data_IF_050898394126
#
_entry.id   IF_050898394126
#
_cell.length_a   1.000
_cell.length_b   1.000
_cell.length_c   1.000
_cell.angle_alpha   90.00
_cell.angle_beta   90.00
_cell.angle_gamma   90.00
#
_symmetry.space_group_name_H-M   'P 1'
#
loop_
_entity.id
_entity.type
_entity.pdbx_description
1 polymer ?
#
# COMPACT_ATOMS: atom_id res chain seq x y z
N UNK A 1 -47.58 6.97 24.80
CA UNK A 1 -47.53 7.38 25.78
C UNK A 1 -48.80 6.81 26.88
N UNK A 2 -48.59 6.29 28.28
CA UNK A 2 -48.83 5.90 29.13
C UNK A 2 -50.24 6.49 29.29
N UNK A 3 -51.57 5.84 29.61
CA UNK A 3 -52.96 6.69 30.01
C UNK A 3 -52.79 7.49 31.84
N UNK A 4 -52.80 8.57 31.78
CA UNK A 4 -52.90 9.43 32.62
C UNK A 4 -54.51 9.46 33.62
N UNK A 5 -54.68 8.96 34.91
CA UNK A 5 -55.67 9.11 35.24
C UNK A 5 -56.31 10.75 36.18
N UNK A 6 -57.46 11.43 35.83
CA UNK A 6 -57.43 12.68 36.63
C UNK A 6 -58.01 12.31 38.08
N UNK A 7 -58.02 13.32 38.99
CA UNK A 7 -58.34 12.94 40.32
C UNK A 7 -58.55 14.55 40.78
N UNK A 8 -59.91 14.51 40.95
CA UNK A 8 -60.56 15.81 41.29
C UNK A 8 -60.85 16.25 42.87
N UNK A 9 -60.13 17.36 43.36
CA UNK A 9 -60.04 17.48 44.88
C UNK A 9 -60.69 18.74 44.85
N UNK A 10 -61.90 19.20 45.43
CA UNK A 10 -62.02 20.36 45.97
C UNK A 10 -61.70 20.92 47.73
N UNK A 11 -60.90 21.99 47.48
CA UNK A 11 -60.71 22.34 48.74
C UNK A 11 -61.07 23.95 49.03
N UNK A 12 -61.09 24.51 49.75
CA UNK A 12 -61.45 25.48 50.17
C UNK A 12 -60.44 26.62 50.87
N UNK A 13 -60.10 27.58 49.89
CA UNK A 13 -59.11 28.72 49.87
C UNK A 13 -57.16 28.08 50.19
N UNK A 14 -56.27 28.35 49.32
CA UNK A 14 -55.33 27.30 49.21
C UNK A 14 -54.35 28.31 51.22
N UNK A 15 -53.95 27.54 51.61
CA UNK A 15 -53.28 28.15 52.35
C UNK A 15 -51.67 29.04 52.14
N UNK A 16 -51.31 30.23 52.53
CA UNK A 16 -50.05 30.90 52.55
C UNK A 16 -48.88 29.99 51.73
N UNK A 17 -48.71 28.79 52.53
CA UNK A 17 -47.18 27.79 52.31
C UNK A 17 -48.19 26.90 51.23
N UNK A 18 -48.27 27.09 49.92
CA UNK A 18 -48.69 25.70 49.03
C UNK A 18 -47.75 25.18 48.82
N UNK A 19 -46.46 24.91 49.27
CA UNK A 19 -45.56 24.19 48.85
C UNK A 19 -45.73 23.29 49.72
N UNK A 20 -45.95 23.42 51.33
CA UNK A 20 -46.03 22.17 52.01
C UNK A 20 -47.32 21.69 52.23
N UNK A 21 -48.39 22.36 51.85
CA UNK A 21 -49.57 21.46 51.49
C UNK A 21 -49.83 20.81 50.50
N UNK A 22 -49.27 21.02 49.45
CA UNK A 22 -48.53 20.64 48.00
C UNK A 22 -48.07 18.94 48.63
N UNK A 23 -47.39 18.84 49.23
CA UNK A 23 -46.10 18.06 50.09
C UNK A 23 -47.28 17.00 50.91
N UNK A 24 -48.30 17.87 51.81
CA UNK A 24 -49.29 16.81 52.12
C UNK A 24 -50.77 16.05 51.83
N UNK A 25 -50.72 16.64 50.43
CA UNK A 25 -51.28 16.15 49.71
C UNK A 25 -51.16 14.89 49.01
N UNK A 26 -50.14 14.70 48.23
CA UNK A 26 -48.96 13.90 47.71
C UNK A 26 -48.97 12.76 48.55
N UNK A 27 -48.79 13.52 50.00
CA UNK A 27 -48.44 12.12 51.30
C UNK A 27 -49.51 11.50 51.12
N UNK A 28 -51.10 12.38 51.89
CA UNK A 28 -52.45 11.74 51.91
C UNK A 28 -53.25 10.91 50.88
N UNK A 29 -52.56 11.10 49.53
CA UNK A 29 -53.34 10.60 48.47
C UNK A 29 -52.70 9.92 47.82
N UNK A 30 -51.33 9.18 48.76
CA UNK A 30 -50.35 8.44 48.34
C UNK A 30 -49.57 8.62 46.64
N UNK A 31 -49.68 9.87 46.52
CA UNK A 31 -49.37 10.47 44.83
C UNK A 31 -47.66 10.57 44.38
N UNK A 32 -46.86 9.83 43.62
CA UNK A 32 -45.35 9.54 43.57
C UNK A 32 -45.08 10.42 42.96
N UNK A 33 -45.31 10.81 41.40
CA UNK A 33 -44.99 12.04 41.16
C UNK A 33 -46.36 12.61 40.65
N UNK A 34 -46.20 14.18 40.53
CA UNK A 34 -47.03 15.03 40.50
C UNK A 34 -46.64 15.86 39.02
N UNK A 35 -47.47 15.72 38.02
CA UNK A 35 -46.87 15.86 36.34
C UNK A 35 -47.34 17.18 36.34
N UNK A 36 -48.53 17.80 36.83
CA UNK A 36 -49.22 19.15 36.82
C UNK A 36 -50.86 19.26 37.49
N UNK A 37 -50.49 20.40 38.23
CA UNK A 37 -51.56 20.94 39.04
C UNK A 37 -52.18 21.98 38.27
N UNK A 38 -53.38 22.14 38.10
CA UNK A 38 -54.16 23.30 37.58
C UNK A 38 -55.61 23.92 38.36
N UNK A 39 -55.01 24.69 39.01
CA UNK A 39 -56.75 25.46 39.98
C UNK A 39 -57.26 26.13 38.80
N UNK A 40 -58.77 25.89 39.26
CA UNK A 40 -59.84 26.45 37.98
C UNK A 40 -61.06 26.93 39.04
N UNK A 41 -61.02 28.17 38.49
CA UNK A 41 -61.92 29.01 39.57
C UNK A 41 -63.47 28.59 38.91
N UNK A 42 -64.39 28.58 39.92
CA UNK A 42 -65.72 28.06 39.12
C UNK A 42 -66.38 29.64 39.14
N UNK A 43 -66.88 29.30 37.55
CA UNK A 43 -67.40 30.86 37.32
C UNK A 43 -68.15 31.55 37.44
N UNK A 44 -68.77 31.26 39.07
CA UNK A 44 -70.05 31.41 39.88
C UNK A 44 -70.17 31.64 41.45
N UNK A 45 -68.76 30.97 42.06
CA UNK A 45 -68.59 31.53 43.36
C UNK A 45 -66.82 31.30 44.09
N UNK A 46 -66.59 32.62 44.60
CA UNK A 46 -65.43 33.21 44.43
C UNK A 46 -64.10 32.42 45.50
N UNK A 47 -65.05 31.50 46.47
CA UNK A 47 -64.02 30.44 47.29
C UNK A 47 -64.07 29.00 46.85
N UNK A 48 -64.38 28.40 45.96
CA UNK A 48 -64.22 26.93 45.53
C UNK A 48 -62.92 27.14 44.62
N UNK A 49 -62.18 26.43 44.67
CA UNK A 49 -60.83 26.17 44.38
C UNK A 49 -61.17 24.46 43.87
N UNK A 50 -60.69 24.25 42.58
CA UNK A 50 -60.59 22.77 41.78
C UNK A 50 -59.52 22.67 41.46
N UNK A 51 -59.28 21.60 41.86
CA UNK A 51 -57.79 20.76 41.25
C UNK A 51 -57.52 19.59 40.48
N UNK A 52 -57.11 19.74 39.46
CA UNK A 52 -56.66 18.52 38.70
C UNK A 52 -55.15 18.35 39.24
N UNK A 53 -55.08 16.95 39.50
CA UNK A 53 -53.66 16.07 39.63
C UNK A 53 -53.42 15.08 38.72
N UNK A 54 -52.72 15.34 37.76
CA UNK A 54 -52.17 14.51 36.68
C UNK A 54 -50.96 13.99 38.08
N UNK A 55 -51.31 12.62 37.85
CA UNK A 55 -50.41 11.51 38.57
C UNK A 55 -50.00 10.07 37.58
N UNK A 56 -48.49 9.73 37.89
CA UNK A 56 -48.06 8.30 37.47
C UNK A 56 -48.93 7.40 38.59
N UNK A 57 -49.65 6.64 38.05
CA UNK A 57 -49.78 5.75 39.25
C UNK A 57 -49.00 4.71 39.02
N UNK A 58 -47.82 5.19 40.06
CA UNK A 58 -47.13 3.99 40.65
C UNK A 58 -47.87 3.27 41.69
N UNK A 59 -47.95 2.09 41.42
CA UNK A 59 -49.01 0.95 41.92
C UNK A 59 -49.66 -0.05 40.93
N UNK A 60 -49.44 0.08 39.82
CA UNK A 60 -49.24 -0.99 39.06
C UNK A 60 -48.11 -1.89 38.71
N UNK A 61 -47.73 -2.82 39.50
CA UNK A 61 -46.91 -3.73 39.37
C UNK A 61 -46.50 -4.06 37.83
N UNK A 62 -45.84 -3.81 37.05
CA UNK A 62 -45.68 -4.08 35.54
C UNK A 62 -44.60 -5.13 35.21
N UNK A 63 -45.17 -6.01 34.60
CA UNK A 63 -43.63 -6.96 33.73
C UNK A 63 -44.17 -6.46 32.64
N UNK A 64 -42.63 -6.80 31.85
CA UNK A 64 -42.25 -6.59 30.00
C UNK A 64 -41.09 -7.74 30.02
N UNK A 65 -40.90 -8.08 28.62
CA UNK A 65 -40.23 -9.02 28.20
C UNK A 65 -39.26 -8.66 26.76
N UNK A 66 -38.46 -8.71 26.83
CA UNK A 66 -37.90 -7.81 25.54
C UNK A 66 -36.63 -9.01 24.92
N UNK A 67 -36.69 -9.36 23.94
CA UNK A 67 -37.85 -9.00 22.78
C UNK A 67 -38.76 -9.83 22.85
N UNK A 68 -39.73 -9.02 22.21
CA UNK A 68 -40.81 -10.02 21.97
C UNK A 68 -41.17 -11.12 21.30
N UNK A 69 -40.21 -11.10 20.09
CA UNK A 69 -40.12 -12.15 19.36
C UNK A 69 -38.87 -12.32 18.82
N UNK A 70 -38.92 -13.89 18.44
CA UNK A 70 -37.44 -13.80 17.79
C UNK A 70 -37.71 -15.42 16.42
N UNK A 71 -37.42 -14.24 15.25
CA UNK A 71 -37.08 -15.29 14.35
C UNK A 71 -35.67 -15.67 13.67
N UNK A 72 -35.41 -16.44 13.21
CA UNK A 72 -33.87 -16.68 12.49
C UNK A 72 -34.08 -17.90 11.51
N UNK A 73 -32.60 -18.09 11.24
CA UNK A 73 -32.07 -19.23 10.91
C UNK A 73 -31.30 -20.00 11.50
N UNK A 74 -31.17 -21.25 11.30
CA UNK A 74 -30.21 -22.29 12.06
C UNK A 74 -30.25 -23.63 10.94
N UNK A 75 -28.94 -23.81 10.85
CA UNK A 75 -28.84 -25.29 10.05
C UNK A 75 -29.02 -26.31 10.88
N UNK A 76 -29.37 -27.37 10.05
CA UNK A 76 -29.29 -28.40 10.94
C UNK A 76 -28.68 -29.41 11.28
N UNK A 77 -28.62 -29.72 12.67
CA UNK A 77 -27.83 -30.33 13.58
C UNK A 77 -26.62 -29.47 14.43
N UNK A 78 -27.44 -27.79 14.03
CA UNK A 78 -26.46 -27.07 14.78
C UNK A 78 -27.43 -26.36 16.09
N UNK A 79 -26.93 -25.98 16.66
CA UNK A 79 -27.72 -24.63 17.40
C UNK A 79 -27.48 -23.33 17.72
N UNK A 80 -28.55 -22.73 18.13
CA UNK A 80 -28.59 -21.18 17.99
C UNK A 80 -29.80 -20.21 19.01
N UNK A 81 -29.03 -19.53 19.94
CA UNK A 81 -29.81 -19.28 21.16
C UNK A 81 -30.21 -18.00 20.81
N UNK A 82 -30.90 -17.13 21.58
CA UNK A 82 -31.91 -15.97 22.01
C UNK A 82 -31.90 -15.56 23.30
N UNK A 83 -31.66 -14.43 23.84
CA UNK A 83 -31.20 -14.30 25.61
C UNK A 83 -32.88 -13.03 25.16
N UNK A 84 -33.70 -13.42 26.50
CA UNK A 84 -34.79 -12.59 26.73
C UNK A 84 -34.82 -11.85 28.37
N UNK A 85 -35.20 -10.47 28.00
CA UNK A 85 -34.79 -10.05 29.80
C UNK A 85 -36.51 -9.69 30.16
N UNK A 86 -36.70 -10.29 31.43
CA UNK A 86 -38.08 -9.98 32.08
C UNK A 86 -37.59 -9.19 32.99
N UNK A 87 -38.55 -8.04 32.48
CA UNK A 87 -38.15 -6.31 34.01
C UNK A 87 -39.23 -6.52 34.39
N UNK A 88 -39.25 -5.77 35.97
CA UNK A 88 -40.88 -5.71 36.67
C UNK A 88 -39.88 -3.63 37.31
N UNK A 89 -41.46 -3.34 37.04
CA UNK A 89 -41.77 -1.62 36.82
C UNK A 89 -42.66 -1.44 37.98
N UNK A 90 -42.52 -0.71 39.05
CA UNK A 90 -43.80 -0.14 39.62
C UNK A 90 -43.58 -0.80 41.15
N UNK A 91 -43.26 -1.74 40.97
CA UNK A 91 -43.02 -2.88 42.20
C UNK A 91 -42.26 -4.38 41.91
N UNK A 92 -42.05 -5.18 43.33
CA UNK A 92 -42.09 -6.29 42.43
C UNK A 92 -43.12 -7.65 41.82
N UNK A 93 -42.65 -8.40 40.91
CA UNK A 93 -43.22 -8.76 40.27
C UNK A 93 -43.34 -10.50 40.89
N UNK A 94 -44.06 -11.09 41.43
CA UNK A 94 -43.63 -12.41 42.15
C UNK A 94 -43.59 -13.81 41.19
N UNK A 95 -42.96 -14.98 41.62
CA UNK A 95 -43.53 -15.86 40.71
C UNK A 95 -43.19 -16.10 39.69
N UNK A 96 -42.42 -15.34 38.49
CA UNK A 96 -42.13 -15.39 37.20
C UNK A 96 -41.82 -16.67 36.83
N UNK A 97 -42.63 -16.91 35.85
CA UNK A 97 -42.21 -18.68 35.12
C UNK A 97 -42.11 -18.65 33.66
N UNK A 98 -41.50 -19.47 33.14
CA UNK A 98 -41.31 -19.83 31.55
C UNK A 98 -41.63 -20.70 31.09
N UNK A 99 -42.48 -20.80 29.98
CA UNK A 99 -43.04 -22.32 29.78
C UNK A 99 -43.01 -22.43 28.11
N UNK A 100 -42.53 -23.22 26.90
CA UNK A 100 -42.71 -23.47 25.86
C UNK A 100 -44.27 -23.92 25.80
N UNK A 101 -44.97 -22.98 24.81
CA UNK A 101 -46.57 -23.20 24.90
C UNK A 101 -46.65 -24.47 23.53
N UNK A 102 -45.96 -24.09 22.65
CA UNK A 102 -46.32 -24.46 20.95
C UNK A 102 -44.62 -24.80 20.76
N UNK A 103 -44.89 -25.38 18.94
CA UNK A 103 -43.35 -25.49 18.49
C UNK A 103 -42.70 -26.98 18.78
N UNK A 104 -41.51 -27.15 18.35
CA UNK A 104 -40.92 -28.18 17.79
C UNK A 104 -40.43 -28.61 19.27
N UNK A 105 -40.09 -29.84 19.76
CA UNK A 105 -39.30 -30.56 20.41
C UNK A 105 -37.62 -29.91 20.89
N UNK A 106 -37.48 -29.91 19.85
CA UNK A 106 -35.53 -29.25 19.76
C UNK A 106 -35.46 -27.85 20.14
N UNK A 107 -36.75 -26.89 20.38
CA UNK A 107 -36.90 -25.34 20.87
C UNK A 107 -37.20 -25.59 22.32
N UNK A 108 -35.78 -25.10 23.23
CA UNK A 108 -36.15 -25.27 24.69
C UNK A 108 -36.07 -24.00 25.33
N UNK A 109 -36.17 -23.82 26.25
CA UNK A 109 -36.01 -22.93 27.30
C UNK A 109 -35.43 -23.01 28.69
N UNK A 110 -34.67 -22.00 28.90
CA UNK A 110 -33.88 -22.45 30.40
C UNK A 110 -33.11 -20.89 30.68
N UNK A 111 -33.88 -20.38 32.28
CA UNK A 111 -34.51 -21.43 33.02
C UNK A 111 -36.14 -21.40 33.00
N UNK A 112 -36.63 -22.65 33.55
CA UNK A 112 -38.46 -21.97 33.73
C UNK A 112 -39.21 -21.74 34.94
N UNK A 113 -37.99 -21.02 35.68
CA UNK A 113 -38.53 -20.17 36.70
C UNK A 113 -37.84 -19.31 37.09
N UNK A 114 -38.28 -18.02 36.90
CA UNK A 114 -36.95 -16.96 37.40
C UNK A 114 -37.34 -16.19 38.45
N UNK A 115 -38.38 -17.00 39.32
CA UNK A 115 -38.71 -16.10 40.68
C UNK A 115 -39.43 -14.86 40.45
N UNK A 116 -38.62 -14.65 42.52
CA UNK A 116 -38.88 -12.85 42.02
C UNK A 116 -38.10 -11.84 41.45
N UNK A 117 -39.05 -10.89 40.66
CA UNK A 117 -37.81 -9.89 40.09
C UNK A 117 -38.27 -8.87 41.13
N UNK A 118 -37.38 -8.39 42.03
CA UNK A 118 -37.31 -6.88 42.51
C UNK A 118 -38.00 -5.92 41.55
N UNK A 119 -38.60 -4.98 42.38
CA UNK A 119 -38.77 -3.63 41.60
C UNK A 119 -37.61 -2.71 40.84
N UNK A 120 -37.98 -2.58 39.83
CA UNK A 120 -36.68 -1.83 38.58
C UNK A 120 -35.58 -2.47 38.42
N UNK A 121 -35.77 -3.66 38.61
CA UNK A 121 -34.89 -4.72 38.13
C UNK A 121 -34.81 -6.08 36.86
N UNK A 122 -34.66 -6.89 36.71
CA UNK A 122 -34.66 -7.58 35.61
C UNK A 122 -33.91 -9.00 35.77
N UNK A 123 -34.38 -10.34 35.43
CA UNK A 123 -34.08 -11.31 35.02
C UNK A 123 -34.11 -11.64 33.26
N UNK A 124 -33.47 -12.41 33.35
CA UNK A 124 -32.82 -13.35 31.74
C UNK A 124 -32.98 -14.42 31.65
N UNK A 125 -33.93 -15.50 30.86
CA UNK A 125 -33.93 -16.75 30.00
C UNK A 125 -33.69 -16.56 28.70
N UNK A 126 -33.11 -17.90 28.29
CA UNK A 126 -32.47 -18.26 27.06
C UNK A 126 -33.73 -19.39 26.02
N UNK A 127 -33.87 -18.52 25.10
CA UNK A 127 -34.28 -19.80 23.74
C UNK A 127 -33.43 -20.28 23.23
N UNK A 128 -33.62 -22.02 23.08
CA UNK A 128 -32.41 -22.54 22.14
C UNK A 128 -33.20 -23.55 21.35
N UNK A 129 -32.98 -23.01 19.98
CA UNK A 129 -33.23 -24.18 18.94
C UNK A 129 -31.78 -24.92 18.35
N UNK A 130 -32.27 -25.83 18.41
CA UNK A 130 -31.31 -27.04 18.15
C UNK A 130 -31.85 -28.14 17.07
N UNK A 131 -32.10 -27.93 16.13
CA UNK A 131 -32.76 -28.90 15.30
C UNK A 131 -31.88 -30.22 15.15
N UNK A 132 -32.54 -31.59 14.91
CA UNK A 132 -31.75 -33.05 14.78
C UNK A 132 -31.58 -32.54 13.66
N UNK A 133 -30.44 -33.17 12.99
CA UNK A 133 -29.74 -33.55 11.51
C UNK A 133 -30.88 -34.00 11.06
N UNK A 134 -30.91 -33.61 9.63
CA UNK A 134 -31.78 -34.05 8.64
C UNK A 134 -33.47 -33.29 8.84
N UNK A 135 -33.81 -32.21 9.52
CA UNK A 135 -34.76 -30.86 9.80
C UNK A 135 -34.37 -30.16 8.78
N UNK A 136 -35.58 -29.67 7.88
CA UNK A 136 -35.67 -28.76 7.19
C UNK A 136 -37.05 -28.02 7.15
N UNK A 137 -37.33 -26.57 6.97
CA UNK A 137 -38.29 -25.97 6.69
C UNK A 137 -38.55 -25.39 7.88
N UNK A 138 -40.02 -24.39 7.84
CA UNK A 138 -40.20 -23.27 9.12
C UNK A 138 -40.76 -24.27 9.81
N UNK A 139 -40.54 -23.60 11.27
CA UNK A 139 -41.62 -23.71 12.31
C UNK A 139 -41.53 -22.78 13.46
N UNK A 140 -42.94 -22.68 13.26
CA UNK A 140 -43.85 -21.65 14.51
C UNK A 140 -43.45 -22.02 15.66
N UNK A 141 -43.02 -21.34 16.77
CA UNK A 141 -43.35 -21.90 18.58
C UNK A 141 -43.84 -20.28 19.12
N UNK A 142 -44.43 -20.53 19.90
CA UNK A 142 -44.49 -20.00 21.20
C UNK A 142 -44.12 -20.07 22.74
N UNK A 143 -43.55 -19.03 23.30
CA UNK A 143 -43.73 -19.28 24.76
C UNK A 143 -44.74 -18.23 25.68
N UNK A 144 -44.63 -18.70 26.99
CA UNK A 144 -45.29 -17.92 27.64
C UNK A 144 -44.50 -17.51 28.93
N UNK A 145 -45.02 -15.75 29.20
CA UNK A 145 -43.88 -15.87 30.21
C UNK A 145 -44.49 -15.31 31.29
N UNK A 146 -45.22 -16.08 32.11
CA UNK A 146 -46.62 -15.65 33.46
C UNK A 146 -46.21 -15.48 34.74
N UNK A 147 -46.77 -14.48 35.86
CA UNK A 147 -46.20 -14.03 36.47
C UNK A 147 -47.79 -14.64 37.87
N UNK A 148 -47.55 -14.30 39.15
CA UNK A 148 -48.30 -14.81 39.99
C UNK A 148 -48.45 -13.20 40.37
N UNK A 149 -47.76 -12.35 40.85
CA UNK A 149 -48.43 -11.34 41.17
C UNK A 149 -47.75 -9.89 40.38
N UNK A 150 -48.28 -9.23 39.48
CA UNK A 150 -47.99 -8.34 38.64
C UNK A 150 -49.39 -8.29 37.12
N UNK A 151 -48.90 -7.25 36.87
CA UNK A 151 -49.59 -7.09 35.14
C UNK A 151 -48.39 -7.04 33.90
N UNK A 152 -49.06 -7.32 32.55
CA UNK A 152 -49.98 -8.59 32.28
C UNK A 152 -49.62 -9.52 32.89
N UNK A 153 -50.99 -10.51 33.40
CA UNK A 153 -50.29 -12.21 34.13
C UNK A 153 -49.49 -13.13 33.04
N UNK A 154 -49.28 -12.68 31.74
CA UNK A 154 -48.95 -13.21 30.89
C UNK A 154 -48.14 -12.79 29.75
N UNK A 155 -47.45 -12.84 29.40
CA UNK A 155 -46.64 -12.19 27.86
C UNK A 155 -46.65 -13.67 27.05
N UNK A 156 -46.92 -13.43 25.24
CA UNK A 156 -46.62 -14.67 25.26
C UNK A 156 -45.60 -14.40 23.84
N UNK A 157 -44.42 -14.72 23.84
CA UNK A 157 -43.36 -14.64 22.90
C UNK A 157 -43.91 -15.77 21.80
N UNK A 158 -43.52 -15.12 19.94
CA UNK A 158 -43.60 -15.74 19.38
C UNK A 158 -42.94 -15.24 18.52
N UNK A 159 -42.31 -16.34 17.30
CA UNK A 159 -41.23 -16.48 16.56
C UNK A 159 -41.09 -17.69 15.31
N UNK A 160 -40.00 -17.87 14.21
CA UNK A 160 -40.16 -18.56 13.05
C UNK A 160 -38.84 -19.01 13.23
N UNK A 161 -38.52 -20.46 13.50
CA UNK A 161 -37.11 -20.52 12.99
C UNK A 161 -37.07 -21.33 11.71
N UNK A 162 -36.68 -20.82 10.60
CA UNK A 162 -36.23 -21.29 9.59
C UNK A 162 -34.69 -22.61 9.07
N UNK A 163 -35.27 -23.86 9.54
CA UNK A 163 -34.08 -24.87 9.35
C UNK A 163 -33.91 -24.98 7.81
N UNK A 164 -32.19 -24.42 7.33
CA UNK A 164 -32.01 -24.68 6.51
C UNK A 164 -31.39 -25.94 6.30
N UNK A 165 -31.41 -27.00 4.76
CA UNK A 165 -30.77 -27.94 5.06
C UNK A 165 -29.19 -27.78 5.53
N UNK A 166 -28.33 -28.38 5.91
CA UNK A 166 -27.29 -28.31 6.04
C UNK A 166 -27.00 -28.21 4.46
N UNK A 167 -25.82 -27.11 4.02
CA UNK A 167 -25.30 -27.11 2.85
C UNK A 167 -24.51 -28.17 2.25
N UNK A 168 -24.82 -28.76 1.33
CA UNK A 168 -24.05 -30.13 0.24
C UNK A 168 -22.89 -29.74 0.74
N UNK A 169 -22.07 -30.81 1.75
CA UNK A 169 -21.04 -31.04 2.06
C UNK A 169 -20.22 -31.15 0.89
N UNK A 170 -19.31 -30.36 1.02
CA UNK A 170 -18.84 -29.77 -0.39
C UNK A 170 -17.81 -31.10 -0.75
N UNK A 171 -17.95 -31.95 -1.37
CA UNK A 171 -17.29 -32.76 -2.34
C UNK A 171 -16.33 -32.94 -3.48
N UNK A 172 -16.42 -31.49 -4.13
CA UNK A 172 -15.64 -31.02 -5.05
C UNK A 172 -14.25 -31.26 -4.27
N UNK A 173 -12.66 -31.17 -4.65
CA UNK A 173 -11.88 -31.12 -4.07
C UNK A 173 -11.44 -29.47 -4.88
N UNK A 174 -10.10 -29.31 -4.33
CA UNK A 174 -9.82 -27.54 -5.16
C UNK A 174 -9.06 -28.56 -6.69
N UNK A 175 -9.61 -27.96 -7.66
CA UNK A 175 -8.72 -28.08 -9.09
C UNK A 175 -7.48 -27.07 -9.53
N UNK A 176 -6.44 -28.02 -10.25
CA UNK A 176 -6.03 -27.14 -10.43
C UNK A 176 -6.00 -26.85 -12.10
N UNK A 177 -6.00 -25.34 -12.28
CA UNK A 177 -6.53 -24.62 -13.45
C UNK A 177 -5.94 -25.11 -14.67
N UNK A 178 -4.55 -24.37 -14.25
CA UNK A 178 -3.19 -23.96 -15.30
C UNK A 178 -2.37 -24.24 -14.10
N UNK A 179 -1.04 -24.51 -14.26
CA UNK A 179 0.32 -24.89 -13.61
C UNK A 179 1.45 -23.93 -14.65
N UNK A 180 1.95 -23.12 -14.14
CA UNK A 180 2.91 -22.28 -14.86
C UNK A 180 4.55 -22.34 -13.78
N UNK A 181 5.45 -23.53 -14.43
CA UNK A 181 6.96 -22.84 -14.29
C UNK A 181 7.45 -21.69 -15.02
N UNK A 182 7.02 -20.14 -14.57
CA UNK A 182 7.97 -19.28 -14.79
C UNK A 182 9.47 -19.12 -14.75
N UNK A 183 10.19 -19.94 -15.59
CA UNK A 183 11.86 -19.95 -15.18
C UNK A 183 11.60 -18.43 -14.65
N UNK A 184 12.70 -17.89 -13.75
CA UNK A 184 12.32 -16.49 -13.10
C UNK A 184 11.75 -15.49 -13.98
N UNK A 185 10.83 -15.09 -14.02
CA UNK A 185 10.70 -13.43 -14.63
C UNK A 185 11.51 -12.54 -15.77
N UNK A 186 12.49 -12.85 -16.80
CA UNK A 186 12.81 -11.98 -16.78
C UNK A 186 11.58 -10.28 -16.81
N UNK A 187 11.69 -10.23 -15.64
CA UNK A 187 11.48 -8.51 -15.64
C UNK A 187 13.12 -7.93 -15.20
N UNK A 188 13.26 -6.92 -16.49
CA UNK A 188 14.18 -6.56 -16.48
C UNK A 188 15.42 -6.31 -14.87
N UNK A 189 16.57 -6.45 -14.65
CA UNK A 189 17.24 -5.42 -14.30
C UNK A 189 17.93 -5.63 -12.79
N UNK A 190 17.67 -7.24 -12.24
CA UNK A 190 18.84 -7.64 -10.99
C UNK A 190 19.06 -9.31 -11.04
N UNK A 191 20.40 -9.76 -11.44
CA UNK A 191 20.73 -10.83 -11.31
C UNK A 191 21.03 -11.46 -9.62
N UNK A 192 20.18 -11.49 -8.58
CA UNK A 192 20.32 -11.70 -7.31
C UNK A 192 18.56 -12.58 -7.27
N UNK A 193 18.02 -12.90 -8.30
CA UNK A 193 16.68 -13.19 -8.05
C UNK A 193 16.57 -14.92 -7.41
N UNK A 194 15.30 -15.37 -6.72
CA UNK A 194 14.39 -15.91 -6.47
C UNK A 194 13.98 -17.03 -7.94
N UNK A 195 13.73 -18.20 -7.75
CA UNK A 195 13.29 -18.92 -8.76
C UNK A 195 11.51 -18.86 -8.17
N UNK A 196 10.82 -18.86 -8.86
CA UNK A 196 9.20 -18.82 -8.81
C UNK A 196 8.61 -19.84 -9.32
N UNK A 197 7.72 -20.65 -8.44
CA UNK A 197 6.67 -21.47 -8.71
C UNK A 197 5.36 -21.01 -8.65
N UNK A 198 4.32 -21.20 -10.04
CA UNK A 198 3.11 -20.23 -9.90
C UNK A 198 2.09 -21.44 -10.42
N UNK A 199 1.10 -21.64 -9.82
CA UNK A 199 0.04 -22.42 -10.11
C UNK A 199 -1.38 -21.84 -9.95
N UNK A 200 -2.18 -21.82 -10.57
CA UNK A 200 -3.67 -21.81 -10.30
C UNK A 200 -5.01 -22.09 -9.86
N UNK A 201 -5.39 -21.85 -8.97
CA UNK A 201 -6.29 -23.07 -8.78
C UNK A 201 -7.67 -22.04 -8.14
N UNK A 202 -8.68 -22.94 -8.44
CA UNK A 202 -10.00 -22.80 -8.54
C UNK A 202 -11.07 -23.81 -7.70
N UNK A 203 -11.56 -23.29 -7.14
CA UNK A 203 -12.79 -24.39 -5.96
C UNK A 203 -13.90 -23.56 -6.02
N UNK A 204 -15.22 -24.47 -5.91
CA UNK A 204 -16.52 -23.82 -6.13
C UNK A 204 -17.14 -23.21 -4.52
N UNK A 205 -16.51 -24.05 -3.44
CA UNK A 205 -16.05 -22.87 -2.59
C UNK A 205 -15.31 -22.67 -1.11
N UNK A 206 -13.88 -22.14 -2.22
CA UNK A 206 -12.91 -21.69 -1.28
C UNK A 206 -12.00 -22.30 -1.11
N UNK A 207 -10.54 -21.76 -1.47
CA UNK A 207 -9.58 -22.02 -1.28
C UNK A 207 -8.73 -21.82 0.19
N UNK A 208 -8.75 -22.72 1.32
CA UNK A 208 -8.35 -22.20 2.81
C UNK A 208 -6.89 -22.05 2.94
N UNK A 209 -6.45 -23.18 1.92
CA UNK A 209 -4.73 -23.43 2.14
C UNK A 209 -3.97 -24.25 0.82
N UNK A 210 -2.85 -23.71 0.38
CA UNK A 210 -2.09 -23.90 -0.58
C UNK A 210 -0.74 -24.12 0.31
N UNK A 211 -0.04 -25.39 -0.58
CA UNK A 211 1.24 -25.63 -0.05
C UNK A 211 2.43 -26.23 -1.07
N UNK A 212 3.22 -26.30 -1.19
CA UNK A 212 4.39 -26.48 -2.17
C UNK A 212 5.39 -27.63 -1.75
N UNK A 213 5.53 -28.52 -2.69
CA UNK A 213 6.30 -29.28 -1.88
C UNK A 213 7.64 -29.95 -2.91
N UNK A 214 8.71 -30.32 -2.47
CA UNK A 214 9.62 -29.88 -3.81
C UNK A 214 10.60 -31.50 -3.76
N UNK A 215 11.19 -31.82 -4.74
CA UNK A 215 12.43 -32.98 -4.79
C UNK A 215 13.28 -32.87 -5.63
N UNK A 216 14.96 -33.12 -5.39
CA UNK A 216 15.94 -32.85 -6.17
C UNK A 216 16.29 -34.04 -6.46
N UNK A 217 16.92 -35.27 -7.29
CA UNK A 217 16.93 -36.00 -7.80
C UNK A 217 16.35 -36.90 -7.24
N UNK A 218 14.89 -36.76 -6.55
CA UNK A 218 14.45 -37.94 -5.91
C UNK A 218 14.48 -38.11 -4.51
N UNK A 219 14.81 -37.30 -4.17
CA UNK A 219 14.89 -36.56 -2.84
C UNK A 219 14.07 -35.54 -2.20
N UNK A 220 13.39 -35.78 -1.52
CA UNK A 220 12.16 -35.11 -0.95
C UNK A 220 13.43 -33.34 -0.06
N UNK A 221 12.98 -32.26 -0.80
CA UNK A 221 13.89 -31.35 -0.11
C UNK A 221 12.54 -30.46 1.13
N UNK A 222 11.12 -31.07 0.92
CA UNK A 222 10.65 -30.43 2.07
C UNK A 222 9.32 -29.70 1.44
N UNK A 223 8.43 -28.74 2.32
CA UNK A 223 6.93 -28.66 2.47
C UNK A 223 7.38 -26.99 2.16
N UNK A 224 6.82 -25.78 1.47
CA UNK A 224 6.70 -24.68 1.85
C UNK A 224 5.25 -23.91 1.34
N UNK A 225 4.85 -23.39 2.06
CA UNK A 225 3.78 -22.00 2.22
C UNK A 225 4.06 -21.50 1.21
N UNK A 226 2.89 -20.69 0.40
CA UNK A 226 3.24 -19.83 -0.17
C UNK A 226 3.87 -18.59 -0.40
N UNK A 227 4.89 -18.19 -0.95
CA UNK A 227 5.77 -16.79 -0.78
C UNK A 227 5.08 -15.71 -1.06
N UNK A 228 3.75 -15.62 -1.78
CA UNK A 228 2.49 -14.45 -2.17
C UNK A 228 1.43 -15.37 -3.00
N UNK A 229 -0.20 -14.27 -2.67
CA UNK A 229 -1.22 -14.69 -3.58
C UNK A 229 -1.60 -13.78 -4.56
N UNK A 230 -2.44 -14.18 -5.44
CA UNK A 230 -3.29 -13.29 -5.97
C UNK A 230 -4.26 -13.66 -6.60
N UNK A 231 -5.48 -13.50 -5.51
CA UNK A 231 -7.08 -14.58 -5.06
C UNK A 231 -8.34 -13.18 -5.43
N UNK A 232 -9.42 -13.76 -5.38
CA UNK A 232 -10.54 -13.47 -5.50
C UNK A 232 -10.67 -13.03 -3.87
N UNK A 233 -12.34 -12.86 -3.39
CA UNK A 233 -12.34 -13.12 -2.19
C UNK A 233 -12.93 -14.64 -1.99
N UNK A 234 -13.50 -15.48 -2.86
CA UNK A 234 -13.32 -16.83 -2.91
C UNK A 234 -12.03 -17.80 -2.71
N UNK A 235 -10.68 -16.85 -2.75
CA UNK A 235 -9.31 -17.81 -2.80
C UNK A 235 -9.24 -18.31 -4.04
N UNK A 236 -9.66 -18.34 -4.81
CA UNK A 236 -9.90 -18.68 -6.03
C UNK A 236 -8.95 -17.51 -6.82
N UNK A 237 -7.45 -18.12 -7.52
CA UNK A 237 -6.67 -17.38 -8.50
C UNK A 237 -4.78 -18.10 -8.21
N UNK A 238 -3.89 -17.17 -8.44
CA UNK A 238 -2.29 -17.28 -8.49
C UNK A 238 -2.15 -17.45 -7.05
N UNK A 239 -1.28 -18.61 -6.97
CA UNK A 239 -0.47 -18.77 -5.65
C UNK A 239 0.90 -19.08 -6.25
N UNK A 240 2.07 -18.38 -5.50
CA UNK A 240 3.83 -18.89 -6.04
C UNK A 240 4.49 -19.05 -4.83
N UNK A 241 5.55 -19.60 -5.00
CA UNK A 241 6.47 -20.05 -3.95
C UNK A 241 7.61 -19.41 -4.27
N UNK A 242 8.74 -18.43 -3.90
CA UNK A 242 9.65 -18.16 -4.08
C UNK A 242 11.08 -18.21 -3.94
N UNK A 243 11.91 -19.39 -4.48
CA UNK A 243 13.07 -19.88 -3.48
C UNK A 243 14.25 -19.23 -3.51
N UNK A 244 14.73 -18.39 -2.65
CA UNK A 244 16.01 -17.54 -3.00
C UNK A 244 16.94 -18.30 -3.59
N UNK A 245 18.44 -17.73 -4.35
CA UNK A 245 19.61 -18.09 -4.39
C UNK A 245 20.14 -18.61 -3.37
N UNK A 246 20.15 -18.24 -2.45
CA UNK A 246 20.77 -19.10 -1.27
C UNK A 246 20.11 -20.36 -0.99
N UNK A 247 19.09 -20.83 -1.56
CA UNK A 247 18.56 -22.18 -1.12
C UNK A 247 19.10 -23.09 -2.55
N UNK A 248 17.74 -22.47 -3.80
CA UNK A 248 18.78 -22.56 -5.03
C UNK A 248 19.48 -23.61 -5.32
N UNK A 249 20.79 -22.43 -4.76
CA UNK A 249 22.22 -22.83 -5.58
C UNK A 249 22.68 -24.05 -4.53
N UNK A 250 21.85 -24.76 -4.18
CA UNK A 250 22.53 -26.30 -3.50
C UNK A 250 21.94 -26.79 -4.06
N UNK A 251 20.96 -26.92 -5.29
CA UNK A 251 20.41 -27.96 -6.31
C UNK A 251 21.06 -27.61 -7.37
N UNK A 252 21.81 -26.83 -7.40
CA UNK A 252 22.56 -26.44 -9.09
C UNK A 252 22.94 -27.69 -9.98
N UNK A 253 22.54 -28.57 -11.14
CA UNK A 253 23.13 -29.19 -11.45
C UNK A 253 22.32 -30.75 -11.61
N UNK A 254 21.38 -30.69 -10.17
CA UNK A 254 20.25 -31.59 -9.83
C UNK A 254 18.85 -31.32 -10.77
N UNK A 255 18.29 -32.08 -10.94
CA UNK A 255 16.70 -32.50 -11.42
C UNK A 255 15.65 -31.80 -10.17
N UNK A 256 14.97 -31.09 -10.48
CA UNK A 256 13.97 -30.59 -9.42
C UNK A 256 12.63 -30.84 -9.86
N UNK A 257 11.90 -31.61 -8.80
CA UNK A 257 10.52 -31.53 -9.35
C UNK A 257 9.85 -31.15 -8.12
N UNK A 258 8.38 -30.77 -8.10
CA UNK A 258 7.63 -29.79 -7.25
C UNK A 258 6.10 -30.16 -7.81
N UNK A 259 5.08 -30.30 -6.62
CA UNK A 259 4.01 -30.00 -7.02
C UNK A 259 3.67 -28.87 -6.14
N UNK A 260 2.07 -28.71 -6.26
CA UNK A 260 1.31 -27.52 -5.42
C UNK A 260 -0.25 -28.57 -4.70
N UNK A 261 0.01 -28.32 -3.64
CA UNK A 261 -1.73 -29.42 -2.62
C UNK A 261 -2.44 -27.80 -2.14
N UNK A 262 -3.42 -28.13 -3.16
CA UNK A 262 -4.78 -26.89 -1.75
C UNK A 262 -5.82 -27.86 -0.98
N UNK A 263 -6.15 -27.18 -0.05
CA UNK A 263 -7.59 -28.05 0.46
C UNK A 263 -8.61 -26.27 0.88
N UNK A 264 -9.61 -27.05 0.61
CA UNK A 264 -10.84 -25.87 0.82
C UNK A 264 -11.40 -25.82 2.79
N UNK A 265 -11.72 -25.34 2.82
CA UNK A 265 -13.13 -25.18 4.26
C UNK A 265 -12.92 -26.35 4.24
N UNK A 266 -13.18 -27.35 3.85
CA UNK A 266 -13.99 -28.39 4.15
C UNK A 266 -13.03 -29.91 4.35
N UNK A 267 -11.99 -29.43 4.07
CA UNK A 267 -10.56 -30.31 3.90
C UNK A 267 -10.45 -31.54 2.79
N UNK A 268 -11.48 -30.81 1.50
CA UNK A 268 -10.85 -31.58 0.51
C UNK A 268 -9.63 -31.27 0.10
N UNK A 269 -8.99 -31.94 -0.70
CA UNK A 269 -7.49 -31.82 -1.21
C UNK A 269 -7.11 -31.88 -2.97
N UNK A 270 -6.59 -31.19 -3.51
CA UNK A 270 -6.34 -31.79 -4.63
C UNK A 270 -5.03 -30.86 -4.89
N UNK A 271 -3.98 -31.86 -5.41
CA UNK A 271 -2.83 -32.03 -6.13
C UNK A 271 -2.83 -31.68 -7.67
N UNK A 272 -1.72 -30.98 -8.23
CA UNK A 272 -1.13 -30.65 -9.34
C UNK A 272 -0.45 -31.93 -10.23
N UNK A 273 -0.43 -33.11 -9.36
CA UNK A 273 0.76 -34.15 -9.49
C UNK A 273 2.03 -33.28 -9.76
N UNK A 274 2.89 -34.67 -9.62
CA UNK A 274 4.61 -34.05 -9.98
C UNK A 274 5.03 -33.15 -11.06
N UNK A 275 5.18 -32.02 -10.89
CA UNK A 275 5.47 -31.42 -12.29
C UNK A 275 7.42 -31.60 -12.02
N UNK A 276 7.94 -31.56 -13.42
CA UNK A 276 9.39 -31.62 -13.84
C UNK A 276 9.79 -32.77 -14.62
N UNK A 277 11.32 -32.85 -14.72
CA UNK A 277 12.18 -32.23 -14.37
C UNK A 277 12.29 -30.84 -14.63
N UNK A 278 12.53 -29.52 -13.75
CA UNK A 278 13.51 -28.01 -14.17
C UNK A 278 14.94 -28.73 -13.80
N UNK A 279 15.44 -28.78 -14.79
CA UNK A 279 17.07 -28.52 -14.82
C UNK A 279 17.78 -27.19 -14.44
N UNK A 280 18.14 -27.34 -12.83
CA UNK A 280 18.36 -25.81 -12.61
C UNK A 280 19.90 -26.10 -13.41
N UNK A 281 20.15 -25.30 -14.27
CA UNK A 281 21.55 -25.47 -14.84
C UNK A 281 22.28 -24.18 -14.20
N UNK A 282 23.64 -24.18 -14.12
CA UNK A 282 24.92 -23.12 -13.15
C UNK A 282 24.12 -22.00 -14.14
N UNK A 283 23.36 -20.49 -14.05
CA UNK A 283 23.87 -19.72 -13.96
C UNK A 283 25.39 -19.52 -14.94
N UNK A 284 25.90 -18.89 -15.99
CA UNK A 284 27.23 -18.72 -15.82
C UNK A 284 27.65 -17.96 -14.44
N UNK A 285 28.95 -17.99 -14.22
CA UNK A 285 29.10 -17.54 -12.94
C UNK A 285 28.87 -15.86 -13.08
N UNK A 286 28.47 -14.92 -12.27
CA UNK A 286 28.80 -13.94 -12.13
C UNK A 286 29.71 -13.15 -12.52
N UNK A 287 29.82 -12.35 -13.55
CA UNK A 287 31.24 -12.34 -14.06
C UNK A 287 31.58 -10.96 -13.31
N UNK A 288 32.52 -10.75 -12.83
CA UNK A 288 33.60 -10.04 -11.26
C UNK A 288 34.98 -9.39 -12.31
N UNK A 289 35.10 -9.77 -13.18
CA UNK A 289 36.41 -9.00 -14.64
C UNK A 289 35.49 -7.49 -14.76
N UNK A 290 36.62 -6.50 -14.53
CA UNK A 290 36.13 -5.37 -15.17
C UNK A 290 36.76 -5.19 -16.51
N UNK A 291 36.05 -4.33 -17.19
CA UNK A 291 36.83 -4.21 -18.61
C UNK A 291 38.18 -3.47 -18.19
N UNK A 292 38.85 -4.10 -19.63
CA UNK A 292 40.39 -3.72 -20.01
C UNK A 292 40.12 -2.26 -21.08
N UNK A 293 40.50 -1.37 -20.23
CA UNK A 293 39.81 -0.07 -21.21
C UNK A 293 41.98 0.79 -21.60
N UNK A 294 42.28 1.36 -22.49
CA UNK A 294 43.53 1.91 -22.93
C UNK A 294 43.15 2.90 -23.99
N UNK A 295 43.28 4.29 -23.20
CA UNK A 295 43.62 5.21 -24.33
C UNK A 295 44.62 5.21 -25.03
N UNK A 296 44.04 6.07 -26.37
CA UNK A 296 45.03 5.57 -27.75
C UNK A 296 45.30 7.24 -27.47
N UNK A 297 44.34 7.85 -28.14
CA UNK A 297 44.61 9.64 -28.18
C UNK A 297 43.50 10.36 -27.42
N UNK A 298 44.09 11.66 -26.86
CA UNK A 298 45.08 12.23 -26.87
C UNK A 298 45.83 10.81 -25.37
N UNK A 299 47.17 11.07 -25.80
CA UNK A 299 47.95 10.13 -24.72
C UNK A 299 49.00 10.73 -24.07
N UNK A 300 49.32 12.02 -24.93
CA UNK A 300 50.54 12.76 -24.31
C UNK A 300 51.03 13.44 -25.34
N UNK A 301 51.27 14.99 -24.95
CA UNK A 301 51.95 15.92 -26.14
C UNK A 301 51.38 16.32 -26.89
N UNK A 302 50.19 15.85 -27.19
CA UNK A 302 49.27 16.78 -28.21
C UNK A 302 48.76 18.30 -28.25
N UNK A 303 48.97 18.80 -29.02
CA UNK A 303 48.56 20.36 -28.88
C UNK A 303 46.78 19.85 -30.05
N UNK A 304 46.18 20.49 -28.96
CA UNK A 304 44.51 20.39 -29.79
C UNK A 304 44.32 22.00 -29.46
N UNK A 305 43.91 22.63 -30.66
CA UNK A 305 42.90 23.79 -30.59
C UNK A 305 42.02 24.24 -30.28
N UNK A 306 41.64 24.99 -29.01
CA UNK A 306 40.14 25.40 -28.38
C UNK A 306 39.14 25.89 -29.96
N UNK A 307 37.87 25.18 -29.49
CA UNK A 307 36.92 25.19 -30.47
C UNK A 307 36.76 24.08 -31.97
N UNK A 308 38.31 23.46 -32.21
CA UNK A 308 38.26 22.67 -33.22
C UNK A 308 37.59 21.23 -32.56
N UNK A 309 37.01 20.30 -33.82
CA UNK A 309 36.58 19.73 -33.70
C UNK A 309 38.16 17.99 -33.64
N UNK A 310 38.12 17.53 -32.35
CA UNK A 310 39.04 16.60 -32.26
C UNK A 310 38.65 15.18 -32.12
N UNK A 311 39.08 14.19 -32.51
CA UNK A 311 39.11 12.48 -32.15
C UNK A 311 39.68 12.18 -31.35
N UNK A 312 38.56 11.76 -29.89
CA UNK A 312 39.61 10.60 -28.96
C UNK A 312 39.04 9.83 -29.50
N UNK A 313 40.06 8.51 -29.05
CA UNK A 313 40.03 7.07 -29.47
C UNK A 313 40.68 6.74 -28.21
N UNK A 314 40.21 4.94 -27.93
CA UNK A 314 40.54 4.28 -27.00
C UNK A 314 40.05 2.86 -27.35
N UNK A 315 40.86 2.20 -26.59
CA UNK A 315 39.93 0.60 -27.06
C UNK A 315 39.69 -0.16 -25.81
N UNK A 316 38.41 -0.33 -25.59
CA UNK A 316 37.66 -0.99 -24.24
C UNK A 316 37.14 -2.02 -24.58
N UNK A 317 37.61 -3.57 -23.79
CA UNK A 317 37.30 -5.16 -24.48
C UNK A 317 37.34 -5.59 -23.23
N UNK A 318 36.07 -6.46 -22.91
CA UNK A 318 35.80 -7.37 -21.94
C UNK A 318 35.06 -8.44 -22.36
N UNK A 319 35.32 -10.15 -21.26
CA UNK A 319 35.02 -11.21 -21.87
C UNK A 319 33.74 -11.48 -21.83
N UNK A 320 32.25 -10.60 -21.18
CA UNK A 320 31.60 -10.31 -21.64
C UNK A 320 30.62 -9.04 -22.63
N UNK A 321 31.37 -7.64 -23.17
CA UNK A 321 31.76 -7.20 -23.92
C UNK A 321 31.10 -6.02 -23.08
N UNK A 322 31.71 -4.87 -23.84
CA UNK A 322 31.43 -3.35 -23.15
C UNK A 322 30.13 -2.69 -23.48
N UNK A 323 29.20 -2.19 -22.41
CA UNK A 323 27.75 -1.72 -22.87
C UNK A 323 27.89 -0.10 -22.83
N UNK A 324 28.44 0.39 -22.25
CA UNK A 324 28.76 1.53 -22.00
C UNK A 324 30.29 2.24 -21.44
N UNK A 325 30.47 3.25 -22.08
CA UNK A 325 31.54 4.20 -22.12
C UNK A 325 30.98 5.63 -22.02
N UNK A 326 31.72 6.22 -20.89
CA UNK A 326 31.89 7.73 -20.11
C UNK A 326 33.03 8.31 -20.35
N UNK A 327 33.33 9.37 -20.95
CA UNK A 327 34.42 10.13 -21.32
C UNK A 327 34.37 11.50 -20.26
N UNK A 328 35.69 11.71 -19.89
CA UNK A 328 35.65 12.47 -19.30
C UNK A 328 37.35 13.60 -19.72
N UNK A 329 37.40 14.78 -19.35
CA UNK A 329 38.72 15.61 -19.39
C UNK A 329 39.07 16.18 -18.56
N UNK A 330 40.24 16.97 -18.34
CA UNK A 330 40.76 17.62 -17.41
C UNK A 330 41.77 18.81 -17.71
N UNK A 331 41.78 19.83 -16.96
CA UNK A 331 42.51 20.76 -17.68
C UNK A 331 43.64 21.14 -16.56
N UNK A 332 43.56 20.57 -15.30
CA UNK A 332 44.03 20.72 -14.11
C UNK A 332 44.98 19.61 -13.29
N UNK A 333 45.97 18.53 -14.94
CA UNK A 333 46.60 17.40 -14.54
C UNK A 333 45.52 16.11 -13.54
N UNK A 334 44.34 16.31 -13.41
CA UNK A 334 43.32 15.34 -12.93
C UNK A 334 42.58 15.24 -11.88
N UNK A 335 42.38 16.37 -11.23
CA UNK A 335 42.79 17.17 -10.05
C UNK A 335 40.65 16.83 -9.71
N UNK A 336 40.50 17.79 -10.79
CA UNK A 336 39.16 17.71 -11.71
C UNK A 336 38.53 17.22 -12.94
N UNK A 337 37.43 16.36 -13.02
CA UNK A 337 37.00 15.88 -14.56
C UNK A 337 35.81 17.08 -14.98
N UNK A 338 35.80 16.75 -15.60
CA UNK A 338 34.72 17.30 -16.95
C UNK A 338 34.29 16.72 -17.92
N UNK A 339 32.90 16.53 -17.60
CA UNK A 339 31.80 15.44 -19.16
C UNK A 339 32.29 15.60 -19.92
N UNK A 340 32.88 14.95 -21.14
CA UNK A 340 32.71 15.42 -22.52
C UNK A 340 31.68 14.27 -23.17
N UNK A 341 31.51 13.41 -22.65
CA UNK A 341 30.27 12.51 -23.06
C UNK A 341 30.10 11.29 -22.04
N UNK A 342 28.62 11.01 -21.83
CA UNK A 342 28.07 10.11 -21.07
C UNK A 342 26.83 9.14 -21.86
N UNK A 343 27.25 7.83 -20.93
CA UNK A 343 26.70 6.67 -21.36
C UNK A 343 26.30 6.59 -22.80
N UNK A 344 27.40 6.38 -23.60
CA UNK A 344 27.80 5.99 -25.30
C UNK A 344 27.88 4.97 -25.57
N UNK A 345 27.49 4.56 -26.25
CA UNK A 345 28.33 2.66 -27.02
C UNK A 345 29.72 2.97 -27.30
N UNK A 346 30.26 1.77 -26.66
CA UNK A 346 32.00 1.58 -27.14
C UNK A 346 31.97 0.54 -28.97
N UNK A 347 31.70 2.44 -28.96
CA UNK A 347 32.73 2.82 -31.11
C UNK A 347 33.87 2.69 -30.64
N UNK A 348 34.70 2.78 -30.01
CA UNK A 348 36.31 3.26 -29.93
C UNK A 348 36.61 4.29 -30.33
N UNK A 349 35.91 5.68 -30.32
CA UNK A 349 36.02 6.95 -31.08
C UNK A 349 34.93 8.02 -30.63
N UNK A 350 35.13 9.20 -30.53
CA UNK A 350 34.48 10.32 -29.97
C UNK A 350 35.08 11.52 -30.83
N UNK A 351 34.38 12.22 -31.00
CA UNK A 351 34.13 13.40 -32.09
C UNK A 351 33.99 14.42 -31.04
N UNK A 352 35.07 15.09 -30.12
CA UNK A 352 34.85 16.06 -29.43
C UNK A 352 35.34 17.43 -29.43
N UNK A 353 34.04 18.65 -29.68
CA UNK A 353 34.20 20.09 -29.83
C UNK A 353 35.55 20.22 -28.59
N UNK A 354 36.90 20.91 -28.89
CA UNK A 354 37.51 20.91 -27.74
C UNK A 354 37.25 22.36 -26.48
N UNK A 355 36.67 23.00 -25.74
CA UNK A 355 36.29 23.45 -25.23
C UNK A 355 37.50 25.16 -25.39
N UNK A 356 37.20 26.37 -25.27
CA UNK A 356 37.97 27.05 -24.97
C UNK A 356 38.27 27.34 -23.95
N UNK A 357 39.21 26.59 -22.91
CA UNK A 357 39.79 26.66 -21.45
C UNK A 357 41.07 26.15 -21.84
N UNK A 358 42.07 26.87 -22.21
CA UNK A 358 43.85 26.79 -22.48
C UNK A 358 44.58 26.33 -21.64
N UNK A 359 45.12 24.86 -21.65
CA UNK A 359 45.68 24.45 -20.48
C UNK A 359 46.96 23.92 -21.14
N UNK A 360 48.11 23.97 -20.68
CA UNK A 360 49.55 22.14 -20.87
C UNK A 360 49.38 21.01 -19.72
N UNK A 361 47.77 21.03 -18.98
CA UNK A 361 48.29 20.49 -18.07
C UNK A 361 46.68 19.29 -17.95
N UNK A 362 46.37 18.98 -19.71
CA UNK A 362 44.75 18.51 -19.72
C UNK A 362 45.12 16.83 -19.49
N UNK A 363 44.49 15.88 -19.79
CA UNK A 363 43.94 15.09 -19.18
C UNK A 363 42.70 13.87 -19.91
N UNK A 364 42.67 13.09 -20.71
CA UNK A 364 41.69 12.26 -20.47
C UNK A 364 41.22 11.33 -20.07
N UNK A 365 40.11 11.05 -19.28
CA UNK A 365 39.74 9.45 -18.84
C UNK A 365 38.39 8.90 -19.30
N UNK A 366 38.78 7.32 -19.74
CA UNK A 366 37.39 6.71 -20.10
C UNK A 366 37.29 6.15 -18.84
N UNK A 367 35.93 5.71 -18.64
CA UNK A 367 34.92 4.94 -17.81
C UNK A 367 34.04 4.02 -18.45
N UNK A 368 34.77 2.34 -18.56
CA UNK A 368 34.14 1.44 -19.47
C UNK A 368 33.07 0.91 -18.57
N UNK A 369 32.05 -0.30 -19.16
CA UNK A 369 31.00 -0.65 -18.13
C UNK A 369 30.62 -1.90 -19.02
N UNK A 370 30.25 -3.15 -18.13
CA UNK A 370 29.73 -4.10 -18.87
C UNK A 370 28.83 -4.11 -18.60
N UNK A 371 27.91 -5.51 -19.35
CA UNK A 371 26.28 -5.86 -18.55
C UNK A 371 26.03 -6.04 -17.00
N UNK A 372 27.04 -6.53 -16.24
CA UNK A 372 27.05 -7.00 -15.22
C UNK A 372 27.38 -5.85 -13.90
N UNK A 373 27.59 -4.40 -14.65
CA UNK A 373 28.04 -3.66 -14.10
C UNK A 373 29.30 -3.23 -13.53
N UNK A 374 30.68 -3.79 -13.93
CA UNK A 374 31.97 -3.99 -13.53
C UNK A 374 31.97 -2.81 -14.49
N UNK A 375 33.12 -2.02 -13.65
CA UNK A 375 34.24 -0.72 -14.46
C UNK A 375 35.49 -0.72 -14.34
N UNK A 376 35.91 -0.75 -15.46
CA UNK A 376 36.89 -0.69 -16.02
C UNK A 376 37.50 1.23 -16.21
N UNK A 377 38.63 1.56 -16.09
CA UNK A 377 38.79 3.31 -15.87
C UNK A 377 40.53 2.87 -17.17
N UNK A 378 40.66 3.94 -17.41
CA UNK A 378 42.00 4.23 -18.13
C UNK A 378 42.17 5.71 -18.35
N UNK A 379 43.45 6.71 -18.31
CA UNK A 379 43.66 7.79 -18.40
C UNK A 379 44.85 7.81 -19.58
N UNK A 380 44.69 9.14 -20.35
CA UNK A 380 46.15 9.48 -21.04
C UNK A 380 47.23 9.37 -20.24
N UNK A 381 48.53 8.55 -20.71
CA UNK A 381 49.45 8.72 -19.66
C UNK A 381 50.59 10.03 -19.45
N UNK A 382 50.31 10.90 -20.50
CA UNK A 382 51.20 12.05 -20.25
C UNK A 382 50.07 13.15 -20.30
N UNK A 383 50.06 14.28 -19.82
CA UNK A 383 49.31 15.35 -20.64
C UNK A 383 49.23 15.59 -21.78
N UNK A 384 47.84 16.38 -22.36
CA UNK A 384 48.45 16.98 -23.83
C UNK A 384 47.91 18.91 -23.58
N UNK A 385 47.93 19.75 -24.90
CA UNK A 385 48.15 21.03 -24.17
C UNK A 385 46.24 21.34 -24.74
N UNK A 386 45.59 21.99 -24.44
CA UNK A 386 44.75 22.95 -25.02
C UNK A 386 45.16 24.47 -25.59
N UNK A 387 45.47 24.36 -27.00
CA UNK A 387 45.95 26.12 -26.97
C UNK A 387 44.70 26.91 -27.28
N UNK A 388 44.78 28.15 -27.22
CA UNK A 388 43.87 29.28 -27.34
C UNK A 388 43.49 28.96 -28.35
N UNK A 389 41.88 29.50 -28.65
CA UNK A 389 41.32 30.09 -30.21
C UNK A 389 42.40 31.07 -30.74
N UNK A 390 43.28 30.74 -31.93
CA UNK A 390 43.71 32.15 -32.85
C UNK A 390 43.00 32.81 -33.13
N UNK A 391 42.35 34.15 -32.14
CA UNK A 391 41.49 34.91 -33.33
C UNK A 391 42.20 35.51 -34.53
N UNK A 392 42.47 35.28 -35.78
CA UNK A 392 43.06 36.27 -36.65
C UNK A 392 42.96 37.54 -36.64
N UNK A 393 43.16 38.59 -36.10
CA UNK A 393 43.34 39.85 -35.73
C UNK A 393 43.19 40.44 -34.38
N UNK A 394 43.08 39.45 -33.39
CA UNK A 394 42.75 39.52 -32.03
C UNK A 394 44.17 39.70 -31.29
N UNK A 395 45.15 40.54 -31.42
CA UNK A 395 46.50 40.98 -31.16
C UNK A 395 46.76 40.85 -29.50
N UNK A 396 45.39 41.78 -29.22
CA UNK A 396 45.52 41.65 -27.02
C UNK A 396 45.34 40.26 -26.43
N UNK A 397 44.68 38.95 -27.06
CA UNK A 397 44.03 38.41 -27.12
C UNK A 397 42.93 38.17 -25.78
N UNK A 398 42.46 39.48 -26.22
CA UNK A 398 40.75 40.04 -25.30
C UNK A 398 39.43 39.10 -25.66
N UNK A 399 39.98 37.69 -27.20
CA UNK A 399 38.55 37.41 -27.74
C UNK A 399 37.92 38.36 -28.60
N UNK A 400 38.09 39.20 -29.09
CA UNK A 400 37.61 40.35 -29.87
C UNK A 400 38.36 40.92 -31.42
N UNK A 401 38.20 41.05 -32.44
CA UNK A 401 38.96 42.17 -32.91
C UNK A 401 38.41 43.28 -33.22
N UNK A 402 38.92 44.47 -32.68
CA UNK A 402 38.95 46.09 -32.60
C UNK A 402 40.07 46.42 -32.84
N UNK A 403 39.85 47.79 -32.29
CA UNK A 403 40.31 48.96 -32.74
C UNK A 403 41.96 48.79 -31.42
N UNK A 404 41.69 48.09 -30.75
CA UNK A 404 42.80 48.33 -29.70
C UNK A 404 43.87 47.10 -30.67
N UNK A 405 43.41 45.69 -31.23
CA UNK A 405 44.07 45.12 -32.00
C UNK A 405 44.99 45.91 -33.19
N UNK A 406 44.07 46.96 -33.25
CA UNK A 406 44.44 47.94 -34.81
C UNK A 406 45.79 48.70 -34.31
N UNK A 407 45.58 49.38 -33.00
CA UNK A 407 46.88 49.61 -32.48
C UNK A 407 47.80 49.11 -31.85
N UNK A 408 47.75 47.67 -31.31
CA UNK A 408 49.04 47.26 -31.28
C UNK A 408 49.41 47.00 -32.63
N UNK A 409 48.81 46.33 -33.64
CA UNK A 409 49.04 46.06 -34.98
C UNK A 409 50.36 47.24 -35.30
N UNK A 410 50.08 48.48 -35.43
CA UNK A 410 50.66 49.58 -36.14
C UNK A 410 52.50 49.50 -34.90
N UNK A 411 51.99 49.41 -33.78
CA UNK A 411 53.13 49.88 -32.66
C UNK A 411 54.12 48.11 -33.06
N UNK A 412 53.42 47.05 -33.45
CA UNK A 412 54.44 46.13 -34.18
C UNK A 412 55.20 46.51 -35.01
N UNK A 413 54.76 46.97 -35.99
CA UNK A 413 54.93 47.97 -37.55
C UNK A 413 56.41 48.74 -37.26
N UNK A 414 55.74 49.14 -36.38
CA UNK A 414 56.44 50.55 -36.06
C UNK A 414 57.35 50.09 -34.76
N UNK A 415 58.37 49.01 -34.58
CA UNK A 415 59.10 48.57 -34.02
C UNK A 415 58.92 48.54 -32.69
N UNK A 416 58.33 49.37 -31.82
CA UNK A 416 57.95 49.79 -30.49
C UNK A 416 57.67 48.63 -29.89
N UNK A 417 56.89 47.32 -30.13
CA UNK A 417 56.52 46.12 -29.71
C UNK A 417 57.26 44.98 -30.44
N UNK A 418 57.62 44.08 -29.33
CA UNK A 418 57.94 42.77 -30.52
C UNK A 418 56.97 42.03 -30.92
N UNK A 419 56.50 41.06 -31.91
CA UNK A 419 56.14 40.15 -32.45
C UNK A 419 55.85 38.96 -31.78
N UNK A 420 56.88 38.64 -31.24
CA UNK A 420 57.06 37.45 -30.46
C UNK A 420 56.05 36.88 -29.40
N UNK A 421 55.02 37.41 -28.88
CA UNK A 421 54.05 37.01 -28.21
C UNK A 421 52.94 37.04 -29.34
N UNK A 422 52.40 37.29 -29.98
CA UNK A 422 51.10 37.69 -30.85
C UNK A 422 51.18 37.40 -32.51
N UNK A 423 52.48 37.20 -32.79
CA UNK A 423 52.79 37.67 -34.38
C UNK A 423 51.99 36.91 -35.32
N UNK A 424 51.46 35.28 -34.53
CA UNK A 424 50.82 34.62 -35.33
C UNK A 424 49.34 34.85 -35.88
N UNK A 425 48.87 36.18 -34.92
CA UNK A 425 47.32 36.67 -34.90
C UNK A 425 47.14 37.87 -35.46
N UNK A 426 48.78 38.75 -35.65
CA UNK A 426 48.99 39.50 -36.75
C UNK A 426 49.10 39.38 -37.60
N UNK A 427 49.49 38.02 -38.45
CA UNK A 427 49.88 37.54 -39.50
C UNK A 427 48.46 37.87 -40.00
N UNK A 428 47.66 38.03 -40.84
CA UNK A 428 46.24 38.18 -41.54
C UNK A 428 46.77 37.07 -42.45
N UNK A 429 47.02 37.17 -43.16
CA UNK A 429 47.40 36.46 -44.40
C UNK A 429 48.03 35.10 -44.32
N UNK A 430 48.45 34.79 -43.49
CA UNK A 430 49.18 33.49 -42.91
C UNK A 430 50.96 33.39 -43.97
N UNK A 431 51.49 34.30 -44.47
CA UNK A 431 52.85 34.47 -45.06
C UNK A 431 54.09 34.28 -44.35
N UNK A 432 53.60 34.19 -42.67
CA UNK A 432 54.39 34.14 -41.86
C UNK A 432 55.59 35.51 -42.09
N UNK A 433 55.17 36.94 -42.59
CA UNK A 433 56.15 37.83 -42.64
C UNK A 433 54.86 39.37 -42.14
N UNK A 434 55.07 39.66 -41.03
CA UNK A 434 54.23 41.03 -40.83
C UNK A 434 54.52 42.29 -40.69
N UNK A 435 53.33 42.75 -42.02
CA UNK A 435 54.13 43.43 -43.25
C UNK A 435 52.62 44.41 -43.15
N UNK A 436 52.86 45.63 -44.37
CA UNK A 436 51.44 46.10 -44.74
C UNK A 436 50.16 46.10 -45.12
N UNK A 437 50.60 44.88 -45.66
CA UNK A 437 49.50 43.45 -46.45
C UNK A 437 48.63 43.55 -45.42
N UNK A 438 49.13 43.03 -43.87
CA UNK A 438 48.24 42.18 -43.00
C UNK A 438 47.71 43.61 -42.14
N UNK A 439 48.29 44.57 -41.81
CA UNK A 439 47.29 45.85 -41.60
C UNK A 439 46.16 45.98 -42.58
N UNK A 440 46.35 46.25 -43.77
CA UNK A 440 45.13 46.34 -44.29
C UNK A 440 44.16 45.27 -44.36
N UNK A 441 44.20 44.43 -44.21
CA UNK A 441 43.24 43.19 -43.84
C UNK A 441 42.48 43.59 -42.74
N UNK A 442 43.41 43.76 -41.86
CA UNK A 442 42.98 43.60 -40.05
C UNK A 442 42.09 45.18 -40.12
N UNK A 443 42.19 46.27 -40.96
CA UNK A 443 41.50 47.49 -41.28
C UNK A 443 40.39 46.96 -41.81
N UNK A 444 40.37 46.12 -42.92
CA UNK A 444 39.28 46.07 -43.84
C UNK A 444 38.28 45.19 -43.11
N UNK A 445 38.29 43.79 -41.82
CA UNK A 445 37.82 43.30 -40.97
C UNK A 445 37.66 44.15 -40.24
N UNK A 446 38.02 44.83 -39.44
CA UNK A 446 37.13 46.04 -38.70
C UNK A 446 35.98 47.26 -39.03
N UNK A 447 36.44 47.68 -40.62
CA UNK A 447 35.28 48.20 -41.14
C UNK A 447 34.33 47.59 -41.39
N UNK A 448 34.54 46.02 -42.06
CA UNK A 448 33.29 45.07 -41.86
C UNK A 448 32.13 44.72 -41.11
N UNK A 449 32.72 44.70 -39.07
CA UNK A 449 32.10 44.49 -38.64
C UNK A 449 32.25 43.30 -38.18
N UNK A 450 33.24 42.38 -38.67
CA UNK A 450 32.87 40.73 -38.96
C UNK A 450 33.51 40.59 -37.59
#
# INVERSE_FOLDING_TARGET
>A
MQPYESLDIFVPDPPSDIQSWLRDIVTKYEVYELIRVGIFYGENDLHAHRIEVLSHKYGVVSMDVQPKTWSDSVEAGKSKSQTFTVSATGGTVKGVTVAKLSGPGWITVSPTSLGDISADSSKTFTVTASPPAGTSGSFDYSIRVSCAEGEPKSIDITGTITVSPPPPSDTTPPQPAETKVEPGIIIRDDYQGSIRFKVYWRDDKNIAKVKFEFWADSINIGVKDPSGRDVDANGNGWYWCDIPRAEWAKYVGKKIYWHSVAWDFANNWGDTNIQGPLSIVPSPPLDTTPPSVMVISPNGGEVWKADELQRITWRATDDVGVTRVDIYYSTDGGRSWSPVALSISNTGSYDWRVPSTPSTNCLVRIDAYDEAGNKGSDTSDAPFTISPIVLRGDINHDGKVDAADWVLMKQILLGRLSPETCGWAADMNGDGVLNAIDVVMLKQKLLRGE
#
